data_IF_802138041272
#
_entry.id   IF_802138041272
#
_cell.length_a   1.000
_cell.length_b   1.000
_cell.length_c   1.000
_cell.angle_alpha   90.00
_cell.angle_beta   90.00
_cell.angle_gamma   90.00
#
_symmetry.space_group_name_H-M   'P 1'
#
loop_
_entity.id
_entity.type
_entity.pdbx_description
1 polymer ?
#
# COMPACT_ATOMS: atom_id res chain seq x y z
N UNK A 1 65.62 -5.97 -65.89
CA UNK A 1 64.93 -5.25 -65.72
C UNK A 1 63.41 -5.04 -65.10
N UNK A 2 63.20 -4.47 -63.73
CA UNK A 2 62.17 -4.19 -63.38
C UNK A 2 62.24 -2.46 -63.14
N UNK A 3 60.65 -2.26 -63.76
CA UNK A 3 60.56 -0.74 -63.91
C UNK A 3 60.04 0.01 -63.24
N UNK A 4 60.85 0.18 -61.39
CA UNK A 4 59.78 0.55 -60.41
C UNK A 4 59.07 1.96 -60.81
N UNK A 5 57.59 1.25 -60.56
CA UNK A 5 56.64 2.88 -60.90
C UNK A 5 56.47 3.55 -59.41
N UNK A 6 57.30 4.37 -59.92
CA UNK A 6 57.51 5.56 -58.90
C UNK A 6 56.00 6.35 -59.29
N UNK A 7 54.98 6.08 -58.13
CA UNK A 7 53.79 6.39 -57.77
C UNK A 7 53.93 8.36 -57.09
N UNK A 8 53.82 8.85 -58.22
CA UNK A 8 53.84 10.59 -57.85
C UNK A 8 52.47 10.57 -56.30
N UNK A 9 52.95 10.90 -55.12
CA UNK A 9 51.72 10.97 -53.91
C UNK A 9 51.01 12.01 -54.70
N UNK A 10 49.81 12.02 -55.46
CA UNK A 10 49.41 13.82 -55.69
C UNK A 10 48.75 14.10 -54.06
N UNK A 11 49.42 15.49 -53.59
CA UNK A 11 48.61 16.23 -52.94
C UNK A 11 47.73 17.04 -53.09
N UNK A 12 46.91 16.77 -51.89
CA UNK A 12 45.67 17.73 -51.71
C UNK A 12 45.62 18.84 -52.20
N UNK A 13 44.80 19.35 -52.25
CA UNK A 13 44.46 20.62 -52.80
C UNK A 13 43.86 21.32 -51.46
N UNK A 14 44.55 22.58 -51.30
CA UNK A 14 43.63 23.72 -50.09
C UNK A 14 42.73 23.48 -50.05
N UNK A 15 41.67 23.53 -51.13
CA UNK A 15 40.50 23.79 -51.65
C UNK A 15 39.55 22.28 -51.37
N UNK A 16 40.30 21.22 -51.76
CA UNK A 16 39.48 20.73 -51.26
C UNK A 16 39.82 19.75 -49.96
N UNK A 17 40.62 20.52 -49.18
CA UNK A 17 40.71 19.85 -47.81
C UNK A 17 39.81 20.81 -47.14
N UNK A 18 39.42 22.34 -47.48
CA UNK A 18 38.21 23.27 -47.11
C UNK A 18 37.28 22.18 -46.95
N UNK A 19 36.84 21.87 -48.48
CA UNK A 19 35.54 21.10 -48.72
C UNK A 19 35.16 20.13 -47.87
N UNK A 20 35.72 19.40 -47.73
CA UNK A 20 35.66 17.96 -46.86
C UNK A 20 35.70 18.28 -45.15
N UNK A 21 36.24 19.26 -44.78
CA UNK A 21 36.30 19.96 -43.35
C UNK A 21 34.80 20.60 -43.31
N UNK A 22 34.18 21.21 -43.96
CA UNK A 22 32.97 21.93 -44.28
C UNK A 22 31.90 20.65 -44.06
N UNK A 23 32.12 19.95 -45.01
CA UNK A 23 30.95 18.90 -45.43
C UNK A 23 30.55 17.93 -43.93
N UNK A 24 32.16 17.33 -43.80
CA UNK A 24 31.69 16.86 -42.25
C UNK A 24 31.87 17.71 -41.18
N UNK A 25 31.72 19.25 -40.94
CA UNK A 25 31.56 19.78 -40.39
C UNK A 25 29.71 19.59 -40.25
N UNK A 26 29.03 19.78 -41.60
CA UNK A 26 27.55 19.80 -41.85
C UNK A 26 26.46 18.59 -41.42
N UNK A 27 27.57 17.56 -41.78
CA UNK A 27 27.14 16.12 -41.53
C UNK A 27 26.93 15.81 -40.40
N UNK A 28 27.78 16.43 -39.41
CA UNK A 28 28.26 15.67 -38.13
C UNK A 28 27.62 16.53 -37.44
N UNK A 29 26.67 17.31 -37.70
CA UNK A 29 25.95 18.63 -36.67
C UNK A 29 24.48 18.44 -37.20
N UNK A 30 24.01 17.42 -38.23
CA UNK A 30 22.87 16.80 -38.41
C UNK A 30 23.48 15.83 -37.99
N UNK A 31 23.77 14.63 -37.78
CA UNK A 31 23.67 13.26 -37.12
C UNK A 31 23.74 13.70 -35.69
N UNK A 32 24.25 14.71 -35.10
CA UNK A 32 24.19 14.76 -33.79
C UNK A 32 22.85 14.98 -33.23
N UNK A 33 21.84 16.00 -33.97
CA UNK A 33 20.49 16.05 -33.70
C UNK A 33 19.94 14.95 -33.44
N UNK A 34 19.90 14.45 -35.06
CA UNK A 34 19.01 13.03 -34.44
C UNK A 34 19.13 11.96 -34.09
N UNK A 35 20.61 11.95 -33.60
CA UNK A 35 20.82 10.86 -32.70
C UNK A 35 20.61 11.33 -30.97
N UNK A 36 20.66 12.50 -30.62
CA UNK A 36 20.00 12.84 -29.61
C UNK A 36 18.77 12.81 -28.98
N UNK A 37 17.55 13.11 -30.20
CA UNK A 37 16.36 12.47 -30.25
C UNK A 37 15.91 11.06 -29.57
N UNK A 38 16.09 10.24 -30.35
CA UNK A 38 15.95 9.28 -30.06
C UNK A 38 16.00 8.75 -28.75
N UNK A 39 17.45 8.74 -28.75
CA UNK A 39 18.43 8.50 -27.48
C UNK A 39 17.65 9.35 -25.61
N UNK A 40 17.19 10.29 -25.77
CA UNK A 40 16.12 11.47 -25.17
C UNK A 40 14.69 10.66 -24.96
N UNK A 41 14.07 10.09 -26.03
CA UNK A 41 12.92 9.23 -25.77
C UNK A 41 12.96 8.43 -25.49
N UNK A 42 13.82 7.36 -25.62
CA UNK A 42 14.30 6.13 -24.70
C UNK A 42 14.04 6.54 -23.50
N UNK A 43 15.16 7.43 -22.70
CA UNK A 43 15.07 7.63 -21.22
C UNK A 43 14.05 8.23 -20.74
N UNK A 44 13.05 9.12 -21.44
CA UNK A 44 11.56 9.53 -21.10
C UNK A 44 10.73 8.16 -21.09
N UNK A 45 10.50 7.24 -21.83
CA UNK A 45 9.75 5.97 -21.92
C UNK A 45 10.08 5.60 -20.91
N UNK A 46 11.68 4.95 -20.51
CA UNK A 46 11.94 4.13 -19.03
C UNK A 46 11.48 5.18 -17.88
N UNK A 47 11.52 6.04 -17.73
CA UNK A 47 10.95 7.26 -16.42
C UNK A 47 9.58 7.08 -16.41
N UNK A 48 9.18 6.87 -17.68
CA UNK A 48 7.60 6.93 -17.75
C UNK A 48 6.66 5.64 -17.03
N UNK A 49 7.62 4.64 -17.47
CA UNK A 49 7.64 3.19 -16.75
C UNK A 49 7.72 2.87 -15.52
N UNK A 50 9.02 3.11 -15.05
CA UNK A 50 9.15 3.01 -13.49
C UNK A 50 8.47 3.83 -12.48
N UNK A 51 8.08 5.17 -13.51
CA UNK A 51 7.08 5.80 -12.33
C UNK A 51 5.78 5.39 -11.99
N UNK A 52 4.79 4.47 -13.28
CA UNK A 52 3.95 3.87 -13.54
C UNK A 52 4.01 2.83 -12.92
N UNK A 53 4.57 1.60 -12.47
CA UNK A 53 5.07 0.32 -12.09
C UNK A 53 5.38 0.79 -10.43
N UNK A 54 6.15 1.97 -10.46
CA UNK A 54 5.73 2.26 -8.88
C UNK A 54 4.77 2.79 -8.65
N UNK A 55 3.86 3.43 -9.11
CA UNK A 55 2.45 3.53 -8.35
C UNK A 55 1.50 2.53 -8.61
N UNK A 56 1.80 1.93 -9.34
CA UNK A 56 0.97 0.99 -9.67
C UNK A 56 1.10 -0.58 -8.57
N UNK A 57 2.01 -0.85 -8.27
CA UNK A 57 2.93 -1.71 -7.20
C UNK A 57 2.29 -1.28 -5.62
N UNK A 58 2.39 0.26 -5.86
CA UNK A 58 1.87 0.50 -4.65
C UNK A 58 0.10 0.55 -4.13
N UNK A 59 -0.36 0.54 -5.34
CA UNK A 59 -2.06 1.23 -4.81
C UNK A 59 -2.10 -0.84 -5.43
N UNK A 60 -1.41 -1.21 -5.69
CA UNK A 60 -1.85 -3.01 -5.63
C UNK A 60 -1.71 -3.30 -4.26
N UNK A 61 -0.58 -2.96 -3.74
CA UNK A 61 -0.40 -3.12 -2.27
C UNK A 61 -1.16 -2.65 -1.47
N UNK A 62 -1.66 -1.85 -1.22
CA UNK A 62 -2.68 -1.10 -0.53
C UNK A 62 -4.04 -1.65 -0.68
N UNK A 63 -4.21 -2.04 -1.85
CA UNK A 63 -5.98 -2.49 -1.92
C UNK A 63 -6.01 -4.02 -1.97
N UNK A 64 -4.53 -5.20 -2.08
CA UNK A 64 -4.50 -5.94 -1.33
C UNK A 64 -4.72 -5.99 0.21
N UNK A 65 -3.90 -5.28 0.95
CA UNK A 65 -3.76 -5.21 2.98
C UNK A 65 -5.44 -4.49 3.19
N UNK A 66 -6.10 -3.57 2.36
CA UNK A 66 -7.40 -3.55 2.72
C UNK A 66 -8.60 -4.64 2.26
N UNK A 67 -8.25 -5.12 1.81
CA UNK A 67 -9.33 -6.01 1.14
C UNK A 67 -9.11 -7.29 2.74
N UNK A 68 -8.12 -7.15 3.45
CA UNK A 68 -7.88 -7.98 4.53
C UNK A 68 -8.10 -7.06 5.71
N UNK A 69 -8.46 -5.96 5.72
CA UNK A 69 -9.16 -4.99 6.68
C UNK A 69 -10.57 -5.86 7.79
N UNK A 70 -10.02 -5.99 8.74
CA UNK A 70 -11.42 -6.16 9.93
C UNK A 70 -12.68 -5.13 9.28
N UNK A 71 -13.70 -5.95 8.95
CA UNK A 71 -15.19 -5.33 8.80
C UNK A 71 -15.50 -4.32 9.13
N UNK A 72 -15.70 -3.08 8.29
CA UNK A 72 -15.87 -1.73 9.43
C UNK A 72 -14.95 -1.04 9.63
N UNK A 73 -13.81 -1.57 9.86
CA UNK A 73 -12.41 -0.81 10.82
C UNK A 73 -11.67 0.46 9.64
N UNK A 74 -12.16 -0.28 8.38
CA UNK A 74 -11.47 1.08 7.38
C UNK A 74 -11.65 2.33 7.33
N UNK A 75 -11.17 3.34 7.81
CA UNK A 75 -11.87 5.09 7.98
C UNK A 75 -10.68 5.79 8.02
N UNK A 76 -11.37 7.49 7.36
CA UNK A 76 -10.54 8.28 7.32
C UNK A 76 -10.08 9.12 7.97
N UNK A 77 -8.95 9.85 8.14
CA UNK A 77 -8.59 9.87 9.34
C UNK A 77 -8.54 12.14 9.13
N UNK A 78 -9.43 11.96 10.25
CA UNK A 78 -10.06 13.83 10.58
C UNK A 78 -10.40 14.00 8.91
N UNK A 79 -10.53 15.31 8.23
CA UNK A 79 -10.25 15.75 7.20
C UNK A 79 -9.08 15.52 6.01
N UNK A 80 -8.56 14.55 6.34
CA UNK A 80 -6.87 14.72 5.68
C UNK A 80 -7.56 13.41 4.70
N UNK A 81 -7.05 13.76 3.13
CA UNK A 81 -7.39 12.81 2.03
C UNK A 81 -5.92 12.37 2.02
N UNK A 82 -5.28 12.48 2.67
CA UNK A 82 -3.92 11.77 2.57
C UNK A 82 -3.53 10.75 3.89
N UNK A 83 -4.36 10.25 4.15
CA UNK A 83 -3.98 9.06 4.92
C UNK A 83 -5.48 8.19 4.96
N UNK A 84 -5.32 7.07 5.21
CA UNK A 84 -5.95 6.10 5.26
C UNK A 84 -5.76 4.97 6.32
N UNK A 85 -6.36 5.03 7.19
CA UNK A 85 -6.43 4.16 8.66
C UNK A 85 -7.53 2.64 8.22
N UNK A 86 -6.72 1.70 9.45
CA UNK A 86 -7.56 0.68 9.17
C UNK A 86 -6.85 -0.54 10.12
N UNK A 87 -7.32 -1.53 10.59
CA UNK A 87 -7.15 -2.91 11.14
C UNK A 87 -6.98 -3.64 10.22
N UNK A 88 -5.76 -4.30 10.37
CA UNK A 88 -5.36 -5.29 8.84
C UNK A 88 -6.20 -6.96 10.19
N UNK A 89 -6.08 -7.81 9.44
CA UNK A 89 -6.65 -9.28 10.14
C UNK A 89 -5.68 -10.37 9.37
N UNK A 90 -5.10 -11.24 10.22
CA UNK A 90 -3.87 -12.51 9.86
C UNK A 90 -4.66 -13.58 10.03
N UNK A 91 -5.75 -13.59 10.63
CA UNK A 91 -6.45 -14.94 10.63
C UNK A 91 -7.79 -14.87 11.11
N UNK A 92 -8.73 -15.58 10.69
CA UNK A 92 -10.40 -15.76 11.14
C UNK A 92 -10.84 -16.99 11.43
N UNK A 93 -12.10 -16.91 11.20
CA UNK A 93 -12.87 -18.63 11.26
C UNK A 93 -13.98 -18.71 12.12
N UNK A 94 -14.66 -18.89 12.32
CA UNK A 94 -16.00 -19.68 13.24
C UNK A 94 -15.83 -20.19 14.56
N UNK A 95 -16.38 -19.48 15.73
CA UNK A 95 -16.48 -19.94 16.57
C UNK A 95 -18.28 -20.36 16.86
N UNK A 96 -17.33 -21.62 17.63
CA UNK A 96 -18.71 -22.76 18.62
C UNK A 96 -19.61 -21.67 18.97
N UNK A 97 -21.00 -22.32 18.56
CA UNK A 97 -22.08 -21.09 19.28
C UNK A 97 -23.21 -22.43 20.25
N UNK A 98 -22.88 -24.01 19.92
CA UNK A 98 -23.08 -24.48 20.34
C UNK A 98 -22.53 -25.90 21.02
N UNK A 99 -23.39 -26.89 21.57
CA UNK A 99 -22.45 -28.83 21.70
C UNK A 99 -22.45 -29.24 20.70
N UNK A 100 -21.53 -30.34 20.87
CA UNK A 100 -20.51 -31.11 21.57
C UNK A 100 -19.05 -29.94 21.97
N UNK A 101 -18.88 -29.65 22.77
CA UNK A 101 -17.71 -29.15 22.65
C UNK A 101 -17.48 -27.63 23.72
N UNK A 102 -16.41 -26.46 23.89
CA UNK A 102 -17.12 -25.55 24.35
C UNK A 102 -17.66 -24.33 23.70
N UNK A 103 -18.88 -24.11 23.74
CA UNK A 103 -19.18 -22.91 23.56
C UNK A 103 -18.58 -21.69 24.08
N UNK A 104 -18.90 -20.59 22.65
CA UNK A 104 -18.70 -19.20 23.63
C UNK A 104 -19.67 -18.53 23.80
N UNK A 105 -20.52 -18.58 25.37
CA UNK A 105 -21.13 -16.99 25.88
C UNK A 105 -21.05 -16.29 25.72
N UNK A 106 -22.32 -15.41 25.34
CA UNK A 106 -22.10 -13.98 25.16
C UNK A 106 -23.25 -13.83 26.46
N UNK A 107 -24.17 -14.66 27.39
CA UNK A 107 -24.55 -14.05 28.30
C UNK A 107 -23.52 -14.11 29.57
N UNK A 108 -22.56 -14.52 29.50
CA UNK A 108 -21.43 -14.31 30.52
C UNK A 108 -19.75 -14.24 30.33
N UNK A 109 -18.82 -13.92 30.76
CA UNK A 109 -17.54 -13.73 30.72
C UNK A 109 -16.52 -15.05 29.91
N UNK A 110 -15.98 -15.31 29.25
CA UNK A 110 -15.57 -16.48 28.62
C UNK A 110 -14.15 -16.43 28.39
N UNK A 111 -13.52 -17.67 28.98
CA UNK A 111 -12.02 -17.31 28.94
C UNK A 111 -11.47 -18.40 28.12
N UNK A 112 -12.17 -19.30 27.62
CA UNK A 112 -11.47 -19.95 26.14
C UNK A 112 -13.20 -20.81 25.72
N UNK A 113 -13.21 -20.62 24.44
CA UNK A 113 -14.11 -21.46 23.60
C UNK A 113 -13.33 -22.35 21.99
N UNK A 114 -14.09 -23.06 21.63
CA UNK A 114 -13.58 -23.75 20.34
C UNK A 114 -13.68 -23.23 18.83
N UNK A 115 -13.17 -23.24 18.53
CA UNK A 115 -13.51 -23.08 17.23
C UNK A 115 -13.80 -23.86 16.07
N UNK A 116 -14.28 -24.00 15.00
CA UNK A 116 -14.92 -25.34 13.84
C UNK A 116 -13.82 -25.38 12.81
N UNK A 117 -12.38 -24.96 12.78
CA UNK A 117 -11.64 -24.90 11.67
C UNK A 117 -10.06 -25.00 12.41
N UNK A 118 -8.99 -25.35 11.78
CA UNK A 118 -7.68 -24.69 12.21
C UNK A 118 -7.73 -23.88 11.41
N UNK A 119 -6.61 -22.88 12.12
CA UNK A 119 -6.38 -21.77 11.59
C UNK A 119 -5.10 -21.75 11.21
N UNK A 120 -4.94 -20.74 9.33
CA UNK A 120 -3.20 -20.69 8.91
C UNK A 120 -3.33 -19.56 8.28
N UNK A 121 -2.57 -18.42 8.99
CA UNK A 121 -1.65 -18.55 9.66
C UNK A 121 -2.71 -18.44 11.41
N UNK A 122 -1.91 -19.16 12.45
CA UNK A 122 -2.13 -19.66 13.52
C UNK A 122 -1.84 -18.23 14.22
N UNK A 123 -2.98 -17.70 14.76
CA UNK A 123 -2.65 -16.49 15.88
C UNK A 123 -2.19 -16.74 16.96
N UNK A 124 -0.99 -15.64 17.12
CA UNK A 124 0.12 -15.74 18.38
C UNK A 124 -0.80 -15.04 19.54
N UNK A 125 0.08 -15.13 20.96
CA UNK A 125 -0.11 -14.48 21.85
C UNK A 125 -0.17 -13.60 21.58
N UNK A 126 -0.84 -12.32 22.58
CA UNK A 126 -0.85 -10.92 21.93
C UNK A 126 -1.73 -10.48 20.78
N UNK A 127 -1.88 -11.48 20.13
CA UNK A 127 -3.07 -10.68 18.68
C UNK A 127 -4.39 -10.71 19.28
N UNK A 128 -4.96 -10.05 18.70
CA UNK A 128 -6.44 -9.44 19.54
C UNK A 128 -7.46 -10.09 18.57
N UNK A 129 -8.40 -10.96 18.90
CA UNK A 129 -9.78 -11.41 18.84
C UNK A 129 -10.41 -10.32 18.77
N UNK A 130 -11.43 -10.42 17.24
CA UNK A 130 -12.55 -9.18 17.47
C UNK A 130 -13.87 -10.34 17.03
N UNK A 131 -15.01 -10.09 16.92
CA UNK A 131 -15.92 -10.44 16.97
C UNK A 131 -17.33 -9.50 16.83
N UNK A 132 -18.08 -9.56 15.78
CA UNK A 132 -19.23 -8.48 15.24
C UNK A 132 -18.59 -7.13 15.46
N UNK A 133 -17.91 -6.82 14.47
CA UNK A 133 -17.32 -5.42 14.04
C UNK A 133 -18.20 -4.68 13.21
N UNK A 134 -19.28 -3.63 13.68
CA UNK A 134 -19.86 -3.06 13.24
C UNK A 134 -19.69 -1.81 12.90
N UNK A 135 -18.73 -1.15 13.44
CA UNK A 135 -17.96 0.07 13.62
C UNK A 135 -19.17 0.70 13.78
N UNK A 136 -19.85 1.02 15.19
CA UNK A 136 -20.30 1.43 15.76
C UNK A 136 -20.37 1.93 17.62
N UNK A 137 -20.94 2.20 17.99
CA UNK A 137 -21.03 2.51 19.48
C UNK A 137 -21.65 1.13 19.97
N UNK A 138 -20.41 0.09 20.92
CA UNK A 138 -20.75 -1.25 21.11
C UNK A 138 -20.32 -2.29 20.34
N UNK A 139 -19.91 -1.71 19.51
CA UNK A 139 -19.83 -2.84 18.25
C UNK A 139 -18.64 -2.64 18.02
N UNK A 140 -17.71 -1.84 18.18
CA UNK A 140 -16.18 -1.29 17.29
C UNK A 140 -14.90 -1.60 18.22
N UNK A 141 -14.13 -2.28 17.15
CA UNK A 141 -13.04 -2.62 17.46
C UNK A 141 -11.76 -2.05 17.82
N UNK A 142 -11.85 -0.57 17.33
CA UNK A 142 -11.16 0.26 17.61
C UNK A 142 -11.24 0.67 19.59
N UNK A 143 -12.79 0.44 19.84
CA UNK A 143 -13.08 1.01 21.07
C UNK A 143 -12.70 -0.33 22.32
N UNK A 144 -12.58 -1.27 21.72
CA UNK A 144 -12.59 -2.60 22.38
C UNK A 144 -13.24 -3.21 23.08
N UNK A 145 -14.53 -3.20 23.03
CA UNK A 145 -15.58 -3.18 23.68
C UNK A 145 -15.89 -5.23 22.92
N UNK A 146 -15.40 -5.09 21.92
CA UNK A 146 -16.14 -6.67 21.10
C UNK A 146 -14.37 -6.88 20.56
N UNK A 147 -13.24 -6.79 21.31
CA UNK A 147 -12.30 -6.99 21.05
C UNK A 147 -11.44 -7.98 22.66
N UNK A 148 -10.82 -8.72 22.41
CA UNK A 148 -9.98 -10.08 23.45
C UNK A 148 -8.69 -10.00 23.06
N UNK A 149 -7.96 -10.01 23.57
CA UNK A 149 -6.30 -10.50 23.76
C UNK A 149 -6.20 -12.26 23.49
N UNK A 150 -5.48 -13.07 23.11
CA UNK A 150 -5.19 -14.00 23.04
C UNK A 150 -3.59 -14.47 24.17
N UNK A 151 -3.92 -15.38 24.41
CA UNK A 151 -3.38 -15.57 26.02
C UNK A 151 -2.39 -16.51 25.71
N UNK A 152 -2.73 -17.88 24.74
CA UNK A 152 -2.21 -18.78 24.86
C UNK A 152 -2.11 -19.37 23.13
N UNK A 153 -1.06 -20.04 22.60
CA UNK A 153 -0.65 -20.34 21.05
C UNK A 153 -2.00 -21.28 21.00
N UNK A 154 -2.99 -21.06 19.49
CA UNK A 154 -3.73 -22.08 19.51
C UNK A 154 -3.75 -23.57 19.28
N UNK A 155 -4.23 -24.22 20.27
CA UNK A 155 -3.99 -25.21 20.04
C UNK A 155 -5.95 -26.08 19.99
N UNK A 156 -5.51 -27.44 19.62
CA UNK A 156 -6.72 -28.06 19.89
C UNK A 156 -8.12 -27.29 19.12
N UNK A 157 -8.00 -27.23 18.39
CA UNK A 157 -8.78 -25.95 17.75
C UNK A 157 -9.79 -25.00 18.78
N UNK A 158 -8.78 -24.70 20.10
CA UNK A 158 -9.14 -23.71 20.92
C UNK A 158 -8.87 -22.35 20.81
N UNK A 159 -9.35 -21.20 21.76
CA UNK A 159 -8.98 -20.17 21.65
C UNK A 159 -8.94 -19.60 23.23
N UNK A 160 -7.69 -19.47 23.58
CA UNK A 160 -7.51 -18.70 25.49
C UNK A 160 -7.46 -17.26 25.12
N UNK A 161 -8.08 -16.54 25.80
CA UNK A 161 -8.11 -15.35 26.31
C UNK A 161 -7.72 -14.73 27.26
N UNK A 162 -7.02 -13.65 27.70
CA UNK A 162 -6.24 -12.99 28.61
C UNK A 162 -7.30 -12.74 29.81
N UNK A 163 -7.99 -12.33 29.35
CA UNK A 163 -9.18 -11.96 30.33
C UNK A 163 -10.52 -12.70 30.04
N UNK A 164 -11.02 -13.18 30.82
CA UNK A 164 -12.39 -13.50 30.76
C UNK A 164 -13.16 -12.10 29.58
N UNK A 165 -14.17 -12.77 28.73
CA UNK A 165 -14.56 -11.34 28.25
C UNK A 165 -15.74 -11.83 27.75
N UNK A 166 -16.78 -11.28 28.02
CA UNK A 166 -17.99 -11.26 27.93
C UNK A 166 -18.53 -10.16 26.56
N UNK A 167 -18.32 -10.82 24.94
CA UNK A 167 -18.96 -10.21 23.82
C UNK A 167 -20.11 -9.74 23.53
N UNK A 168 -20.32 -8.55 23.78
CA UNK A 168 -21.78 -7.79 23.43
C UNK A 168 -22.53 -8.59 22.51
N UNK A 169 -22.23 -9.02 21.38
CA UNK A 169 -23.10 -9.33 20.25
C UNK A 169 -22.69 -10.68 19.86
N UNK A 170 -23.18 -11.68 19.24
CA UNK A 170 -22.93 -12.77 18.37
C UNK A 170 -23.27 -12.32 16.85
N UNK A 171 -21.80 -12.72 16.22
CA UNK A 171 -21.88 -12.74 14.37
C UNK A 171 -23.11 -13.89 14.23
N UNK A 172 -23.90 -13.44 12.94
CA UNK A 172 -25.15 -14.62 12.60
C UNK A 172 -23.90 -15.30 12.45
N UNK A 173 -23.08 -15.07 11.42
CA UNK A 173 -22.37 -16.23 10.82
C UNK A 173 -21.34 -16.60 12.16
N UNK A 174 -21.33 -17.23 13.19
CA UNK A 174 -20.71 -17.39 13.99
C UNK A 174 -19.03 -16.75 13.53
N UNK A 175 -18.61 -15.77 13.35
CA UNK A 175 -17.31 -15.37 12.96
C UNK A 175 -16.74 -14.96 13.42
N UNK A 176 -15.42 -14.77 13.86
CA UNK A 176 -14.39 -13.75 14.43
C UNK A 176 -13.20 -13.21 13.48
N UNK A 177 -12.87 -12.38 13.76
CA UNK A 177 -11.31 -11.85 13.11
C UNK A 177 -10.32 -11.88 14.12
N UNK A 178 -9.03 -11.76 13.58
CA UNK A 178 -8.04 -11.67 14.37
C UNK A 178 -7.07 -10.59 13.92
N UNK A 179 -6.55 -9.76 14.86
CA UNK A 179 -5.46 -8.67 14.17
C UNK A 179 -4.61 -9.14 15.05
N UNK A 180 -3.54 -8.60 14.38
CA UNK A 180 -2.16 -9.31 14.83
C UNK A 180 -1.81 -8.10 15.67
N UNK A 181 -0.77 -8.33 16.55
CA UNK A 181 -0.09 -7.83 18.01
C UNK A 181 0.64 -6.98 17.49
N UNK A 182 1.55 -7.89 15.87
CA UNK A 182 2.71 -6.96 15.75
C UNK A 182 2.40 -5.79 14.87
N UNK A 183 1.15 -6.06 14.31
CA UNK A 183 0.82 -4.54 12.98
C UNK A 183 0.02 -3.87 13.83
N UNK A 184 -0.87 -4.37 14.47
CA UNK A 184 -2.31 -3.08 15.61
C UNK A 184 -2.62 -2.62 14.37
N UNK A 185 -3.03 -1.36 14.39
CA UNK A 185 -3.55 -0.29 13.15
C UNK A 185 -2.53 0.22 12.75
N UNK A 186 -2.82 0.50 11.17
CA UNK A 186 -2.09 0.42 10.04
C UNK A 186 -2.57 1.34 9.13
N UNK A 187 -1.64 2.43 8.89
CA UNK A 187 -2.00 3.59 8.48
C UNK A 187 -1.22 3.66 6.84
N UNK A 188 -1.78 4.25 5.80
CA UNK A 188 -0.94 4.67 5.10
C UNK A 188 -1.11 6.11 4.44
N UNK A 189 0.04 6.63 4.61
CA UNK A 189 0.33 8.36 4.65
C UNK A 189 0.72 8.41 3.63
N UNK A 190 0.47 9.52 2.92
CA UNK A 190 1.20 10.33 2.14
C UNK A 190 2.03 11.94 2.54
N UNK A 191 3.03 11.87 2.95
CA UNK A 191 3.69 12.87 3.34
C UNK A 191 4.59 13.51 2.50
N UNK A 192 4.86 14.66 2.84
CA UNK A 192 5.80 16.13 1.95
C UNK A 192 5.34 16.01 0.76
N UNK A 193 4.17 15.86 -0.34
CA UNK A 193 3.64 16.37 -1.55
C UNK A 193 3.91 17.52 -2.24
N UNK A 194 3.94 17.46 -3.41
CA UNK A 194 4.42 18.51 -4.04
C UNK A 194 5.33 18.59 -4.76
N UNK A 195 6.34 19.92 -5.95
CA UNK A 195 6.95 19.60 -6.74
C UNK A 195 7.92 20.49 -6.36
N UNK A 196 8.81 20.04 -6.67
CA UNK A 196 10.05 20.96 -6.26
C UNK A 196 10.68 21.39 -7.35
N UNK A 197 11.81 22.54 -7.13
CA UNK A 197 12.52 23.90 -8.43
C UNK A 197 12.98 22.54 -9.25
N UNK A 198 13.27 21.47 -9.39
CA UNK A 198 14.14 20.92 -10.35
C UNK A 198 12.61 20.12 -11.06
N UNK A 199 11.59 20.29 -10.48
CA UNK A 199 10.48 19.70 -11.00
C UNK A 199 10.28 17.80 -11.04
N UNK A 200 10.82 17.58 -10.31
CA UNK A 200 10.50 16.44 -9.23
C UNK A 200 9.40 16.32 -8.20
N UNK A 201 8.89 15.25 -7.75
CA UNK A 201 7.83 15.18 -6.87
C UNK A 201 8.42 15.17 -5.64
N UNK A 202 8.39 15.97 -4.43
CA UNK A 202 8.87 15.86 -3.59
C UNK A 202 8.44 15.00 -2.01
N UNK A 203 7.06 14.96 -2.40
CA UNK A 203 6.70 13.53 -1.24
C UNK A 203 7.17 12.04 -1.30
N UNK A 204 6.76 11.78 -0.53
CA UNK A 204 6.60 9.89 -0.68
C UNK A 204 5.14 9.29 0.20
N UNK A 205 5.04 8.14 -0.10
CA UNK A 205 4.19 7.07 0.34
C UNK A 205 4.62 6.22 1.41
N UNK A 206 4.26 6.03 2.57
CA UNK A 206 4.65 5.48 3.70
C UNK A 206 3.16 4.56 3.87
N UNK A 207 4.01 3.09 4.76
CA UNK A 207 3.13 2.33 5.42
C UNK A 207 3.30 1.97 7.20
N UNK A 208 2.35 2.82 7.51
CA UNK A 208 3.06 2.07 9.20
C UNK A 208 2.39 1.61 9.14
N UNK A 209 2.66 1.03 10.54
CA UNK A 209 2.29 0.05 11.21
C UNK A 209 2.22 0.20 13.08
N UNK A 210 1.70 -0.69 14.00
CA UNK A 210 1.91 -0.85 15.05
C UNK A 210 1.37 0.85 16.30
N UNK A 211 0.46 1.55 15.10
CA UNK A 211 0.22 2.51 15.94
C UNK A 211 -0.69 2.86 16.94
N UNK A 212 -1.18 1.50 17.66
CA UNK A 212 -2.08 0.99 18.64
C UNK A 212 -3.27 1.04 18.35
N UNK A 213 -4.42 0.56 18.67
CA UNK A 213 -5.97 0.59 18.46
C UNK A 213 -6.49 1.39 19.28
N UNK A 214 -7.11 2.37 18.75
CA UNK A 214 -7.51 3.83 19.35
C UNK A 214 -8.58 4.13 19.20
N UNK A 215 -9.68 4.29 20.02
CA UNK A 215 -10.80 4.26 20.01
C UNK A 215 -11.00 5.69 18.99
N UNK A 216 -10.48 6.69 19.59
CA UNK A 216 -10.92 7.89 18.55
C UNK A 216 -9.40 8.15 17.22
N UNK A 217 -10.10 8.32 16.41
CA UNK A 217 -9.26 8.32 14.84
C UNK A 217 -8.29 10.03 15.43
N UNK A 218 -7.26 9.68 14.75
CA UNK A 218 -6.78 10.81 14.77
C UNK A 218 -7.38 11.71 14.29
N UNK A 219 -6.54 13.47 14.68
CA UNK A 219 -7.15 14.18 13.92
C UNK A 219 -6.82 14.89 12.63
N UNK A 220 -5.25 14.45 12.60
CA UNK A 220 -4.54 14.31 11.22
C UNK A 220 -3.58 13.11 11.04
N UNK A 221 -3.06 13.50 10.01
CA UNK A 221 -2.19 12.06 9.54
C UNK A 221 -1.60 12.09 10.52
N UNK A 222 -0.97 10.79 11.04
CA UNK A 222 0.38 10.45 11.94
C UNK A 222 1.41 11.42 11.26
N UNK A 223 2.65 11.56 12.48
CA UNK A 223 4.07 11.97 11.76
C UNK A 223 4.57 10.16 11.70
N UNK A 224 5.24 10.66 10.55
CA UNK A 224 6.13 9.44 10.53
C UNK A 224 7.48 8.61 10.86
N UNK A 225 7.36 8.09 11.98
CA UNK A 225 8.43 7.22 12.24
C UNK A 225 9.60 6.93 11.59
N UNK A 226 10.84 7.09 11.63
CA UNK A 226 12.25 6.46 11.42
C UNK A 226 11.77 5.08 11.15
N UNK A 227 12.98 4.80 10.09
CA UNK A 227 12.94 3.80 9.19
C UNK A 227 11.65 3.08 9.00
N UNK A 228 10.21 4.16 8.83
CA UNK A 228 9.15 3.52 8.39
C UNK A 228 8.94 3.26 6.66
N UNK A 229 8.58 1.62 6.63
CA UNK A 229 8.27 1.17 5.24
C UNK A 229 8.25 2.42 4.21
N UNK A 230 8.34 2.77 2.84
CA UNK A 230 8.56 3.60 1.69
C UNK A 230 7.77 2.71 0.77
N UNK A 231 6.56 3.01 0.37
CA UNK A 231 6.54 2.37 -1.07
C UNK A 231 6.46 3.10 -2.18
N UNK A 232 6.17 4.51 -2.07
CA UNK A 232 6.48 5.11 -3.18
C UNK A 232 7.14 6.49 -2.92
N UNK A 233 8.36 6.68 -4.16
CA UNK A 233 8.55 8.19 -3.83
C UNK A 233 8.68 9.18 -4.83
N UNK A 234 8.58 10.50 -4.91
CA UNK A 234 8.28 11.45 -6.00
C UNK A 234 7.25 11.96 -6.16
N UNK A 235 6.56 11.34 -4.74
CA UNK A 235 4.67 11.79 -5.01
C UNK A 235 4.47 12.83 -4.94
N UNK A 236 3.80 13.70 -5.80
CA UNK A 236 3.72 14.53 -6.27
C UNK A 236 1.91 15.02 -5.75
N UNK A 237 1.32 14.24 -5.75
CA UNK A 237 -0.09 14.29 -5.27
C UNK A 237 -0.46 13.03 -4.80
N UNK A 238 -1.81 13.33 -3.67
CA UNK A 238 -1.96 11.52 -3.30
C UNK A 238 -3.70 12.02 -2.70
N UNK A 239 -4.26 11.24 -2.61
CA UNK A 239 -5.57 11.12 -2.64
C UNK A 239 -6.01 9.89 -1.82
N UNK A 240 -6.88 9.71 -0.31
CA UNK A 240 -7.46 8.44 -0.12
C UNK A 240 -8.79 8.92 -0.10
N UNK A 241 -9.72 7.97 -0.09
CA UNK A 241 -11.37 8.34 -0.44
C UNK A 241 -11.63 7.12 0.47
N UNK A 242 -12.56 6.64 1.60
CA UNK A 242 -13.35 5.71 2.23
C UNK A 242 -14.51 6.30 1.92
N UNK A 243 -15.62 5.61 0.96
CA UNK A 243 -16.84 5.60 0.97
C UNK A 243 -17.89 4.21 1.52
N UNK A 244 -18.84 4.43 2.65
CA UNK A 244 -19.24 3.60 3.37
C UNK A 244 -20.61 3.52 2.13
N UNK A 245 -20.44 1.67 1.45
CA UNK A 245 -21.84 1.93 0.97
C UNK A 245 -22.85 1.35 1.11
N UNK A 246 -24.08 1.57 0.80
CA UNK A 246 -25.87 2.34 1.10
C UNK A 246 -26.04 0.88 2.30
N UNK A 247 -25.66 -0.33 1.90
CA UNK A 247 -25.96 -1.50 2.46
C UNK A 247 -24.90 -1.67 3.75
N UNK A 248 -23.93 -1.35 4.48
CA UNK A 248 -22.96 -1.28 5.23
C UNK A 248 -22.05 -2.75 5.01
N UNK A 249 -22.80 -3.86 3.85
CA UNK A 249 -21.81 -4.94 3.94
C UNK A 249 -20.72 -4.94 2.67
N UNK A 250 -20.52 -3.93 1.80
CA UNK A 250 -19.58 -3.50 0.83
C UNK A 250 -19.16 -1.81 1.16
N UNK A 251 -18.03 -1.78 1.04
CA UNK A 251 -17.62 -0.20 1.06
C UNK A 251 -16.51 -0.09 -0.23
N UNK A 252 -16.13 0.92 -0.41
CA UNK A 252 -15.54 1.59 -1.52
C UNK A 252 -14.22 2.23 -1.21
N UNK A 253 -12.82 2.11 -1.00
CA UNK A 253 -11.60 2.38 -1.23
C UNK A 253 -11.02 2.75 -2.36
N UNK A 254 -11.17 4.50 -2.56
CA UNK A 254 -10.74 4.96 -3.98
C UNK A 254 -9.76 5.85 -3.68
N UNK A 255 -8.18 5.73 -4.81
CA UNK A 255 -7.12 6.05 -4.22
C UNK A 255 -6.61 6.61 -5.33
N UNK A 256 -5.68 7.67 -5.10
CA UNK A 256 -5.19 8.24 -6.40
C UNK A 256 -3.99 8.96 -6.20
N UNK A 257 -2.64 8.51 -6.65
CA UNK A 257 -1.06 8.62 -6.62
C UNK A 257 -0.95 9.41 -7.78
N UNK A 258 -0.16 10.54 -7.91
CA UNK A 258 0.05 11.27 -8.86
C UNK A 258 2.29 11.19 -8.07
N UNK A 259 3.20 10.49 -9.53
CA UNK A 259 4.30 10.48 -8.99
C UNK A 259 4.87 11.43 -10.51
N UNK A 260 5.95 12.49 -9.95
CA UNK A 260 6.54 13.45 -11.02
C UNK A 260 8.22 13.24 -11.05
N UNK A 261 8.73 13.23 -11.83
CA UNK A 261 9.60 13.17 -12.26
C UNK A 261 10.40 14.14 -13.71
N UNK A 262 11.57 15.16 -13.53
CA UNK A 262 11.54 16.09 -14.66
C UNK A 262 10.74 16.45 -15.44
N UNK A 263 9.58 17.58 -14.39
CA UNK A 263 8.50 17.86 -15.18
C UNK A 263 7.21 16.85 -15.68
N UNK A 264 7.63 15.47 -15.42
CA UNK A 264 6.38 14.86 -15.92
C UNK A 264 5.91 13.73 -15.17
N UNK A 265 4.32 13.90 -15.30
CA UNK A 265 3.61 13.43 -14.33
C UNK A 265 3.27 11.97 -15.00
N UNK A 266 2.83 11.05 -14.02
CA UNK A 266 2.36 10.20 -13.86
C UNK A 266 1.03 10.23 -12.74
N UNK A 267 -0.45 9.67 -13.39
CA UNK A 267 -1.35 9.63 -12.16
C UNK A 267 -2.30 8.41 -12.49
N UNK A 268 -2.32 7.66 -11.60
CA UNK A 268 -2.89 6.39 -11.47
C UNK A 268 -4.10 6.71 -10.27
N UNK A 269 -5.21 5.81 -10.57
CA UNK A 269 -6.34 6.05 -10.11
C UNK A 269 -7.24 4.55 -9.35
N UNK A 270 -7.21 3.95 -8.22
CA UNK A 270 -7.58 2.69 -7.95
C UNK A 270 -8.70 2.75 -7.25
N UNK A 271 -9.45 1.38 -7.73
CA UNK A 271 -10.70 1.41 -6.16
C UNK A 271 -10.58 0.06 -6.50
N UNK A 272 -11.13 -0.20 -4.12
CA UNK A 272 -10.97 -1.26 -3.92
C UNK A 272 -12.18 -1.83 -2.98
N UNK A 273 -13.17 -2.72 -3.36
CA UNK A 273 -14.08 -2.89 -2.87
C UNK A 273 -13.99 -3.67 -1.56
N UNK A 274 -13.78 -3.36 -0.13
CA UNK A 274 -13.87 -3.42 1.10
C UNK A 274 -14.99 -4.06 1.51
N UNK A 275 -14.58 -5.26 2.24
CA UNK A 275 -15.99 -6.36 2.31
C UNK A 275 -15.99 -6.59 4.00
N UNK A 276 -17.30 -5.83 4.46
CA UNK A 276 -17.85 -5.20 5.34
C UNK A 276 -18.59 -6.02 5.85
N UNK A 277 -18.78 -7.61 6.25
CA UNK A 277 -19.20 -8.64 6.51
C UNK A 277 -18.77 -9.35 7.66
N UNK A 278 -19.00 -8.82 9.10
CA UNK A 278 -18.40 -9.06 9.88
C UNK A 278 -18.85 -10.63 10.29
#
# INVERSE_FOLDING_TARGET
>A
MQTAITQRQRGFTLIEAIMVITITGILAGVVAIFIRTPVQSYFDVERRAEMTDTADTALRRIGRDVRLAVPNSVRDVGASPLCLEYLPTVSGGRYRAEAPGTALDFSAATATFDVLSPLNPVPAVGDQLVIYNLGIPGADAYSGINRATIAAPFAANSITLTAATQFPFASPGNRFQVIPAAEQAVFYVCSGTGIDAAGNGNGALYRLSHYGINAAAPAACPAIPANTPMLAQNVSDCNFIYTVGVTQRNSLVSMRIAITKNNETVTLYHEVHVSNVP
#
